data_IF_297938816494
#
_entry.id   IF_297938816494
#
_cell.length_a   1.000
_cell.length_b   1.000
_cell.length_c   1.000
_cell.angle_alpha   90.00
_cell.angle_beta   90.00
_cell.angle_gamma   90.00
#
_symmetry.space_group_name_H-M   'P 1'
#
loop_
_entity.id
_entity.type
_entity.pdbx_description
1 polymer ?
#
# COMPACT_ATOMS: atom_id res chain seq x y z
N UNK A 1 17.01 -12.66 -18.85
CA UNK A 1 15.63 -13.22 -19.10
C UNK A 1 15.52 -14.33 -18.11
N UNK A 2 15.08 -14.57 -17.08
CA UNK A 2 14.93 -16.00 -16.46
C UNK A 2 14.48 -16.91 -17.57
N UNK A 3 14.82 -18.34 -17.58
CA UNK A 3 13.76 -18.79 -18.08
C UNK A 3 12.77 -19.93 -17.21
N UNK A 4 11.26 -19.84 -18.24
CA UNK A 4 9.92 -19.74 -17.88
C UNK A 4 10.47 -21.22 -16.99
N UNK A 5 10.84 -21.57 -17.08
CA UNK A 5 11.28 -23.22 -15.92
C UNK A 5 11.90 -22.72 -14.47
N UNK A 6 12.80 -21.53 -14.40
CA UNK A 6 12.73 -21.17 -13.08
C UNK A 6 12.61 -20.24 -12.04
N UNK A 7 10.63 -19.33 -13.13
CA UNK A 7 10.18 -18.55 -12.03
C UNK A 7 9.38 -18.86 -10.93
N UNK A 8 9.02 -20.51 -10.53
CA UNK A 8 8.56 -21.40 -9.82
C UNK A 8 9.21 -21.11 -8.63
N UNK A 9 10.49 -21.29 -8.84
CA UNK A 9 11.33 -21.75 -8.20
C UNK A 9 12.48 -20.62 -7.55
N UNK A 10 12.29 -19.37 -7.95
CA UNK A 10 13.27 -17.74 -7.74
C UNK A 10 12.86 -17.41 -6.57
N UNK A 11 13.34 -17.07 -5.81
CA UNK A 11 13.81 -15.94 -4.86
C UNK A 11 12.74 -14.54 -4.94
N UNK A 12 11.85 -14.20 -4.03
CA UNK A 12 11.55 -13.20 -4.89
C UNK A 12 12.40 -11.58 -4.59
N UNK A 13 13.33 -12.09 -3.93
CA UNK A 13 14.59 -11.32 -3.74
C UNK A 13 15.30 -11.00 -5.43
N UNK A 14 15.56 -12.19 -5.94
CA UNK A 14 16.26 -12.27 -7.32
C UNK A 14 15.70 -11.27 -8.30
N UNK A 15 13.76 -11.59 -8.09
CA UNK A 15 13.19 -10.80 -9.13
C UNK A 15 12.88 -9.43 -9.24
N UNK A 16 13.26 -8.74 -7.75
CA UNK A 16 13.11 -7.56 -7.18
C UNK A 16 13.88 -6.55 -8.29
N UNK A 17 14.68 -6.73 -8.58
CA UNK A 17 15.46 -5.97 -9.62
C UNK A 17 14.72 -6.05 -10.94
N UNK A 18 14.85 -6.64 -11.38
CA UNK A 18 14.56 -7.08 -12.93
C UNK A 18 12.37 -6.44 -12.83
N UNK A 19 12.04 -6.47 -11.76
CA UNK A 19 10.58 -6.31 -11.79
C UNK A 19 10.12 -4.98 -11.62
N UNK A 20 11.29 -3.90 -10.67
CA UNK A 20 11.35 -2.53 -10.33
C UNK A 20 11.96 -2.18 -11.78
N UNK A 21 12.99 -2.82 -12.58
CA UNK A 21 13.27 -2.16 -14.23
C UNK A 21 12.11 -2.16 -14.82
N UNK A 22 11.57 -3.47 -14.72
CA UNK A 22 10.04 -3.37 -15.85
C UNK A 22 8.95 -2.32 -15.45
N UNK A 23 9.05 -1.73 -14.11
CA UNK A 23 8.26 -0.66 -13.46
C UNK A 23 8.34 0.46 -13.87
N UNK A 24 9.75 0.80 -14.45
CA UNK A 24 10.18 2.26 -15.08
C UNK A 24 9.93 1.87 -16.58
N UNK A 25 8.90 1.25 -17.29
CA UNK A 25 9.11 0.67 -18.79
C UNK A 25 7.72 1.52 -18.98
N UNK A 26 7.32 1.87 -20.18
CA UNK A 26 6.11 2.49 -20.73
C UNK A 26 5.20 1.22 -20.41
N UNK A 27 3.94 1.24 -20.16
CA UNK A 27 2.96 2.61 -19.94
C UNK A 27 3.25 3.53 -18.94
N UNK A 28 4.12 2.87 -17.45
CA UNK A 28 4.47 4.19 -16.07
C UNK A 28 3.36 3.88 -15.24
N UNK A 29 2.37 2.82 -15.48
CA UNK A 29 1.41 2.86 -14.42
C UNK A 29 1.33 3.21 -12.92
N UNK A 30 2.61 2.29 -12.78
CA UNK A 30 3.06 1.96 -11.47
C UNK A 30 3.38 3.46 -10.59
N UNK A 31 4.37 4.33 -11.71
CA UNK A 31 4.48 5.15 -11.32
C UNK A 31 3.83 6.12 -11.44
N UNK A 32 2.93 6.36 -12.61
CA UNK A 32 1.85 7.64 -12.75
C UNK A 32 0.93 7.71 -11.35
N UNK A 33 0.60 5.92 -10.55
CA UNK A 33 -0.47 6.25 -9.38
C UNK A 33 0.22 6.69 -8.52
N UNK A 34 1.86 6.33 -8.03
CA UNK A 34 2.68 6.98 -7.20
C UNK A 34 2.69 8.23 -6.88
N UNK A 35 2.84 8.83 -7.96
CA UNK A 35 3.34 10.11 -8.38
C UNK A 35 2.28 10.73 -8.00
N UNK A 36 0.65 10.71 -8.51
CA UNK A 36 -0.71 10.89 -8.07
C UNK A 36 -0.81 11.18 -6.94
N UNK A 37 -0.38 10.03 -6.21
CA UNK A 37 -0.73 10.07 -4.81
C UNK A 37 0.30 11.02 -3.88
N UNK A 38 1.15 10.94 -4.58
CA UNK A 38 2.06 11.84 -3.62
C UNK A 38 1.75 13.14 -4.06
N UNK A 39 1.36 13.46 -4.91
CA UNK A 39 0.95 14.91 -5.04
C UNK A 39 -0.60 15.35 -4.61
N UNK A 40 -1.20 14.40 -4.38
CA UNK A 40 -2.83 14.55 -3.71
C UNK A 40 -2.12 14.67 -1.75
N UNK A 41 -0.95 13.60 -1.30
CA UNK A 41 -0.72 13.65 -0.20
C UNK A 41 0.23 15.11 0.06
N UNK A 42 0.87 15.54 -0.40
CA UNK A 42 1.74 17.19 -0.53
C UNK A 42 0.68 17.75 -0.56
N UNK A 43 -0.41 18.05 -1.56
CA UNK A 43 -1.75 19.23 -1.32
C UNK A 43 -2.32 19.34 0.24
N UNK A 44 -2.28 17.98 0.26
CA UNK A 44 -3.20 17.45 1.58
C UNK A 44 -2.60 18.38 2.49
N UNK A 45 -1.17 17.75 2.71
CA UNK A 45 0.11 18.27 3.98
C UNK A 45 0.08 20.42 3.49
N UNK A 46 -0.03 20.36 2.64
CA UNK A 46 -0.10 21.96 1.97
C UNK A 46 -1.09 22.71 2.70
N UNK A 47 -2.64 22.34 2.02
CA UNK A 47 -3.73 22.56 2.75
C UNK A 47 -3.97 23.04 4.15
N UNK A 48 -3.43 21.56 4.76
CA UNK A 48 -3.75 21.77 6.54
C UNK A 48 -2.76 22.65 6.91
N UNK A 49 -1.21 22.86 6.47
CA UNK A 49 -0.54 23.48 6.81
C UNK A 49 -0.89 25.12 6.69
N UNK A 50 -1.79 25.68 5.54
CA UNK A 50 -3.05 26.91 5.14
C UNK A 50 -3.49 27.03 6.41
N UNK A 51 -4.76 26.15 6.68
CA UNK A 51 -5.87 26.06 7.34
C UNK A 51 -5.45 26.11 8.66
N UNK A 52 -4.51 25.22 9.40
CA UNK A 52 -4.89 24.87 10.76
C UNK A 52 -3.10 25.74 10.98
N UNK A 53 -2.59 26.48 10.03
CA UNK A 53 -1.04 27.69 10.39
C UNK A 53 0.06 25.85 11.34
N UNK A 54 -0.65 25.17 11.28
CA UNK A 54 0.06 24.26 11.96
C UNK A 54 0.08 22.18 11.41
N UNK A 55 1.01 21.84 10.98
CA UNK A 55 0.86 20.24 11.16
C UNK A 55 1.07 19.72 12.14
N UNK A 56 0.25 18.90 12.62
CA UNK A 56 0.05 17.81 14.14
C UNK A 56 0.58 17.25 14.12
N UNK A 57 2.59 18.10 14.54
CA UNK A 57 3.69 17.40 14.37
C UNK A 57 4.36 16.93 13.13
N UNK A 58 5.33 17.65 12.78
CA UNK A 58 6.02 17.86 11.35
C UNK A 58 7.17 16.64 11.30
N UNK A 59 7.18 15.54 12.63
CA UNK A 59 7.68 14.59 12.33
C UNK A 59 6.61 13.07 11.70
N UNK A 60 5.14 13.22 12.02
CA UNK A 60 4.87 12.14 11.23
C UNK A 60 4.64 12.47 9.19
N UNK A 61 5.24 13.59 8.85
CA UNK A 61 5.22 13.65 7.32
C UNK A 61 5.15 12.11 6.96
N UNK A 62 6.33 11.27 7.21
CA UNK A 62 6.70 10.00 7.21
C UNK A 62 5.05 8.83 6.78
N UNK A 63 4.76 8.80 7.81
CA UNK A 63 3.52 8.20 8.44
C UNK A 63 2.26 9.04 7.14
N UNK A 64 2.42 10.00 7.02
CA UNK A 64 1.39 10.64 6.25
C UNK A 64 1.16 10.71 5.09
N UNK A 65 2.49 10.82 4.77
CA UNK A 65 2.92 10.30 3.07
C UNK A 65 3.04 8.82 2.96
N UNK A 66 3.76 7.87 3.47
CA UNK A 66 3.14 6.25 3.35
C UNK A 66 2.19 5.89 3.42
N UNK A 67 1.00 6.57 3.90
CA UNK A 67 -0.33 6.09 4.61
C UNK A 67 -0.64 6.58 2.92
N UNK A 68 -1.08 7.87 2.58
CA UNK A 68 -1.23 7.59 0.90
C UNK A 68 -0.76 7.10 0.35
N UNK A 69 0.69 6.89 -0.47
CA UNK A 69 0.92 6.16 -1.23
C UNK A 69 0.71 4.67 -1.32
N UNK A 70 0.31 4.17 0.46
CA UNK A 70 -0.56 2.94 -0.01
C UNK A 70 -1.69 2.83 0.34
N UNK A 71 -2.58 3.70 0.25
CA UNK A 71 -3.82 3.70 0.10
C UNK A 71 -4.53 4.08 -1.36
N UNK A 72 -3.60 4.10 -2.36
CA UNK A 72 -4.00 4.28 -3.79
C UNK A 72 -4.10 2.78 -4.37
N UNK A 73 -5.15 3.02 -5.52
CA UNK A 73 -5.41 2.07 -6.42
C UNK A 73 -4.59 0.95 -7.18
N UNK A 74 -3.13 1.56 -7.36
CA UNK A 74 -2.19 1.07 -8.19
C UNK A 74 -1.57 0.46 -6.74
N UNK A 75 -1.89 0.36 -5.19
CA UNK A 75 -0.78 -0.24 -4.79
C UNK A 75 -1.83 -1.57 -3.68
N UNK A 76 -3.05 -1.08 -3.75
CA UNK A 76 -4.05 -1.67 -3.23
C UNK A 76 -4.55 -2.70 -4.37
N UNK A 77 -4.39 -2.98 -5.85
CA UNK A 77 -4.88 -4.07 -6.83
C UNK A 77 -3.77 -4.20 -7.41
N UNK A 78 -2.74 -4.82 -7.06
CA UNK A 78 -1.61 -5.51 -7.14
C UNK A 78 -1.25 -6.39 -8.54
N UNK A 79 -2.07 -7.14 -8.23
CA UNK A 79 -3.08 -8.22 -9.57
C UNK A 79 -3.64 -7.39 -10.52
N UNK A 80 -4.22 -6.46 -10.46
CA UNK A 80 -5.08 -6.10 -11.31
C UNK A 80 -4.58 -4.80 -12.61
N UNK A 81 -3.64 -4.34 -11.59
CA UNK A 81 -3.12 -3.11 -12.19
C UNK A 81 -1.88 -2.64 -13.67
N UNK A 82 -1.91 -4.13 -13.28
CA UNK A 82 -0.84 -4.40 -14.87
C UNK A 82 -1.25 -6.24 -14.91
N UNK A 83 -2.64 -6.63 -15.63
CA UNK A 83 -3.09 -7.84 -15.20
C UNK A 83 -2.00 -8.60 -16.50
N UNK A 84 -1.83 -7.99 -17.89
CA UNK A 84 -0.85 -8.80 -18.75
C UNK A 84 0.42 -9.14 -18.03
N UNK A 85 1.12 -8.26 -17.46
CA UNK A 85 2.63 -9.12 -16.81
C UNK A 85 2.57 -10.12 -15.75
N UNK A 86 1.21 -9.63 -14.97
CA UNK A 86 0.33 -10.51 -13.97
C UNK A 86 0.30 -12.16 -14.88
N UNK A 87 -0.60 -11.91 -15.46
CA UNK A 87 -0.88 -13.05 -16.41
C UNK A 87 0.52 -13.96 -16.32
N UNK A 88 0.98 -13.15 -17.44
CA UNK A 88 2.49 -13.46 -18.36
C UNK A 88 3.32 -14.10 -17.30
N UNK A 89 3.74 -13.81 -15.74
CA UNK A 89 4.46 -14.48 -15.10
C UNK A 89 3.54 -15.57 -13.96
N UNK A 90 2.45 -15.28 -14.63
CA UNK A 90 1.51 -16.66 -13.23
C UNK A 90 1.33 -17.54 -14.46
N UNK A 91 1.41 -17.49 -15.56
CA UNK A 91 1.22 -18.65 -17.03
C UNK A 91 2.74 -19.20 -17.20
N UNK A 92 3.74 -18.14 -16.56
CA UNK A 92 5.42 -19.07 -16.62
C UNK A 92 5.43 -19.57 -15.04
N UNK A 93 4.70 -20.05 -14.51
CA UNK A 93 4.61 -21.03 -12.80
C UNK A 93 4.67 -20.18 -11.68
N UNK A 94 5.01 -18.78 -12.14
CA UNK A 94 4.80 -18.76 -10.50
C UNK A 94 3.12 -18.22 -10.23
N UNK A 95 3.56 -18.87 -8.57
CA UNK A 95 2.05 -18.40 -7.78
C UNK A 95 1.82 -17.18 -7.58
N UNK A 96 0.21 -16.67 -7.43
CA UNK A 96 0.03 -16.00 -7.39
C UNK A 96 0.20 -14.89 -6.16
N UNK A 97 0.66 -15.68 -5.07
CA UNK A 97 1.29 -15.49 -3.68
C UNK A 97 2.54 -14.98 -3.79
N UNK A 98 3.40 -15.79 -4.54
CA UNK A 98 4.69 -15.45 -4.53
C UNK A 98 4.70 -14.11 -5.87
N UNK A 99 3.93 -13.58 -6.46
CA UNK A 99 3.89 -12.81 -7.27
C UNK A 99 3.49 -11.32 -6.41
N UNK A 100 2.39 -11.63 -5.24
CA UNK A 100 2.00 -10.31 -4.72
C UNK A 100 3.51 -9.84 -3.32
N UNK A 101 3.70 -10.99 -3.25
CA UNK A 101 5.19 -10.65 -1.94
C UNK A 101 6.18 -9.59 -2.94
N UNK A 102 6.49 -10.25 -4.18
CA UNK A 102 7.44 -9.71 -5.26
C UNK A 102 7.33 -8.10 -4.93
N UNK A 103 5.61 -7.84 -5.14
CA UNK A 103 5.22 -6.82 -5.50
C UNK A 103 4.74 -6.21 -3.76
N UNK A 104 4.68 -6.29 -2.79
CA UNK A 104 5.12 -5.55 -1.87
C UNK A 104 6.54 -5.50 -1.83
N UNK A 105 7.13 -5.97 -1.55
CA UNK A 105 8.56 -6.19 -1.53
C UNK A 105 9.43 -4.45 -2.55
N UNK A 106 8.65 -4.90 -3.60
CA UNK A 106 8.69 -3.59 -4.37
C UNK A 106 8.31 -2.33 -3.99
N UNK A 107 7.13 -2.08 -3.51
CA UNK A 107 6.34 -1.35 -3.06
C UNK A 107 7.03 -1.10 -1.98
N UNK A 108 7.11 -1.17 -0.64
CA UNK A 108 8.06 -1.08 0.62
C UNK A 108 9.43 -0.74 -0.10
N UNK A 109 10.64 -1.38 -0.85
CA UNK A 109 11.59 -0.51 -1.47
C UNK A 109 11.68 0.88 -1.78
N UNK A 110 10.16 1.16 -2.19
CA UNK A 110 10.18 2.50 -3.00
C UNK A 110 10.01 3.40 -2.49
N UNK A 111 8.08 2.94 -1.69
CA UNK A 111 7.94 3.98 -0.54
C UNK A 111 8.79 4.44 0.62
N UNK A 112 9.18 3.16 1.49
CA UNK A 112 10.05 3.16 2.85
C UNK A 112 11.12 4.04 2.53
N UNK A 113 11.77 4.47 1.59
CA UNK A 113 12.81 5.30 1.85
C UNK A 113 11.97 7.17 1.67
N UNK A 114 11.06 6.82 0.65
CA UNK A 114 10.55 7.87 0.63
C UNK A 114 9.64 8.91 1.74
N UNK A 115 9.17 7.97 2.79
CA UNK A 115 8.88 8.04 4.34
C UNK A 115 9.84 8.64 5.18
N UNK A 116 10.62 7.37 5.15
CA UNK A 116 12.02 7.67 5.49
C UNK A 116 12.44 9.31 5.40
N UNK A 117 12.85 9.97 4.18
CA UNK A 117 13.08 11.29 4.27
C UNK A 117 12.11 12.17 4.36
N UNK A 118 11.31 11.71 4.60
CA UNK A 118 10.28 12.88 4.79
C UNK A 118 9.61 12.97 6.33
N UNK A 119 9.93 12.18 7.08
CA UNK A 119 10.23 12.24 8.31
C UNK A 119 11.41 12.93 9.26
N UNK A 120 12.70 12.32 8.56
CA UNK A 120 13.84 13.62 8.71
C UNK A 120 13.91 14.35 8.53
N UNK A 121 13.01 15.11 7.20
CA UNK A 121 13.09 16.67 6.74
C UNK A 121 12.00 17.03 8.05
N UNK A 122 10.32 16.25 8.26
CA UNK A 122 9.84 16.38 9.34
C UNK A 122 10.26 17.19 10.73
N UNK A 123 11.16 16.43 11.05
CA UNK A 123 11.59 16.18 12.64
C UNK A 123 12.80 17.87 12.12
N UNK A 124 13.55 18.23 11.08
CA UNK A 124 14.28 18.97 10.91
C UNK A 124 13.90 20.31 11.09
N UNK A 125 13.05 20.07 10.25
CA UNK A 125 11.86 21.87 10.41
C UNK A 125 11.17 21.89 11.78
N UNK A 126 10.88 20.86 12.78
CA UNK A 126 10.61 21.18 13.96
C UNK A 126 11.38 21.45 14.49
N UNK A 127 12.95 21.31 14.36
CA UNK A 127 13.84 21.87 15.13
C UNK A 127 14.15 20.62 16.51
N UNK A 128 13.91 19.33 16.16
CA UNK A 128 13.26 19.01 17.09
C UNK A 128 14.14 17.48 16.96
N UNK A 129 15.10 16.80 17.15
CA UNK A 129 15.55 15.30 17.18
C UNK A 129 15.10 14.02 18.41
N UNK A 130 14.40 14.81 19.28
CA UNK A 130 13.99 13.77 20.31
C UNK A 130 13.30 12.59 20.34
N UNK A 131 12.64 13.11 19.25
CA UNK A 131 11.30 11.98 18.72
C UNK A 131 11.81 11.12 16.91
N UNK A 132 12.90 11.24 16.50
CA UNK A 132 13.43 10.46 15.35
C UNK A 132 13.21 9.17 14.90
N UNK A 133 14.03 8.26 16.11
CA UNK A 133 13.98 6.98 16.04
C UNK A 133 12.16 6.49 16.22
N UNK A 134 11.59 7.06 17.12
CA UNK A 134 10.03 6.87 17.47
C UNK A 134 9.11 7.00 16.06
N UNK A 135 9.05 8.26 15.08
CA UNK A 135 8.79 8.69 14.57
C UNK A 135 8.98 8.28 13.10
N UNK A 136 10.71 7.38 13.15
CA UNK A 136 10.87 6.73 11.64
C UNK A 136 10.01 5.31 12.10
N UNK A 137 9.72 4.70 13.35
CA UNK A 137 9.21 3.67 13.53
C UNK A 137 8.21 3.61 12.76
N UNK A 138 7.15 4.70 13.75
CA UNK A 138 6.05 4.97 13.49
C UNK A 138 5.54 4.96 11.53
N UNK A 139 6.56 5.84 11.05
CA UNK A 139 6.52 5.51 10.14
C UNK A 139 6.72 4.38 8.60
N UNK A 140 6.82 3.75 9.09
CA UNK A 140 7.06 2.36 9.02
C UNK A 140 5.52 1.36 9.46
N UNK A 141 4.72 1.71 9.90
CA UNK A 141 3.67 1.33 10.63
C UNK A 141 2.51 1.28 9.33
N UNK A 142 2.49 1.99 8.48
CA UNK A 142 1.65 1.35 6.95
C UNK A 142 1.48 0.42 6.22
N UNK A 143 2.99 0.13 6.30
CA UNK A 143 4.00 -0.95 5.54
C UNK A 143 2.88 -2.33 6.21
N UNK A 144 3.21 -2.23 7.56
CA UNK A 144 2.98 -3.54 8.55
C UNK A 144 1.22 -4.06 8.13
N UNK A 145 0.31 -3.19 8.14
CA UNK A 145 -1.06 -3.57 8.03
C UNK A 145 -1.36 -3.39 6.41
N UNK A 146 -1.65 -2.21 5.75
CA UNK A 146 -1.19 -1.60 4.86
C UNK A 146 -1.28 -2.49 3.45
N UNK A 147 0.04 -3.11 3.59
CA UNK A 147 0.51 -4.33 2.50
C UNK A 147 -0.22 -5.27 2.94
N UNK A 148 -0.88 -5.63 3.90
CA UNK A 148 -2.01 -6.66 4.26
C UNK A 148 -3.51 -6.56 3.57
N UNK A 149 -3.37 -4.98 3.67
CA UNK A 149 -4.95 -4.63 3.02
C UNK A 149 -4.77 -4.86 1.73
N UNK A 150 -4.00 -4.06 0.78
CA UNK A 150 -3.55 -4.16 -0.19
C UNK A 150 -3.45 -5.83 -0.74
N UNK A 151 -3.16 -6.43 -0.31
CA UNK A 151 -3.07 -8.25 -0.56
C UNK A 151 -4.60 -8.34 -0.74
N UNK A 152 -5.28 -8.15 0.21
CA UNK A 152 -6.49 -8.96 0.47
C UNK A 152 -7.47 -8.21 -0.40
N UNK A 153 -7.29 -6.96 -0.76
CA UNK A 153 -8.07 -6.50 -1.79
C UNK A 153 -7.55 -6.50 -3.59
N UNK A 154 -6.57 -7.35 -3.75
CA UNK A 154 -5.97 -7.54 -5.05
C UNK A 154 -6.09 -8.83 -5.10
N UNK A 155 -6.36 -9.72 -3.95
CA UNK A 155 -6.77 -10.87 -3.75
C UNK A 155 -8.76 -11.12 -3.93
N UNK A 156 -9.35 -10.38 -3.20
CA UNK A 156 -10.69 -10.15 -3.20
C UNK A 156 -11.32 -9.84 -4.50
N UNK A 157 -10.68 -8.45 -4.74
CA UNK A 157 -11.29 -7.42 -5.68
C UNK A 157 -10.52 -7.41 -7.10
N UNK A 158 -9.48 -7.97 -7.90
CA UNK A 158 -8.93 -7.67 -8.74
C UNK A 158 -10.03 -6.58 -9.90
N UNK A 159 -9.04 -5.25 -10.03
CA UNK A 159 -9.98 -4.44 -11.08
C UNK A 159 -8.94 -4.42 -12.28
N UNK A 160 -9.07 -4.39 -13.49
CA UNK A 160 -8.17 -4.20 -14.62
C UNK A 160 -8.49 -2.33 -14.55
N UNK A 161 -7.41 -2.22 -14.77
CA UNK A 161 -7.38 -0.62 -15.28
C UNK A 161 -7.48 -0.26 -16.32
N UNK A 162 -8.99 0.71 -16.62
CA UNK A 162 -9.34 0.82 -18.51
C UNK A 162 -8.34 2.70 -18.12
N UNK A 163 -8.03 2.93 -19.80
CA UNK A 163 -7.98 4.38 -19.30
C UNK A 163 -9.29 5.33 -19.45
N UNK A 164 -9.05 6.53 -19.00
CA UNK A 164 -10.22 7.40 -19.04
C UNK A 164 -11.13 7.62 -20.21
N UNK A 165 -10.63 7.50 -21.38
CA UNK A 165 -11.08 7.57 -22.71
C UNK A 165 -11.75 6.30 -22.82
N UNK A 166 -11.39 5.23 -22.40
CA UNK A 166 -12.09 3.62 -22.51
C UNK A 166 -13.34 4.13 -21.72
N UNK A 167 -13.23 4.51 -20.49
CA UNK A 167 -14.42 4.23 -19.43
C UNK A 167 -15.43 5.73 -19.81
N UNK A 168 -14.73 6.43 -20.46
CA UNK A 168 -15.72 7.56 -20.90
C UNK A 168 -16.72 7.20 -22.32
N UNK A 169 -16.28 6.22 -22.90
CA UNK A 169 -17.51 5.49 -23.91
C UNK A 169 -18.46 4.62 -22.99
N UNK A 170 -17.96 3.72 -22.27
CA UNK A 170 -18.44 2.75 -21.20
C UNK A 170 -19.19 3.31 -20.27
N UNK A 171 -20.10 4.21 -20.20
CA UNK A 171 -20.29 4.38 -19.08
C UNK A 171 -21.10 3.62 -17.69
N UNK A 172 -21.39 2.32 -18.02
CA UNK A 172 -21.72 1.24 -17.36
C UNK A 172 -20.33 1.51 -16.53
N UNK A 173 -19.21 1.60 -16.59
CA UNK A 173 -17.80 0.68 -15.94
C UNK A 173 -17.53 1.46 -14.79
N UNK A 174 -18.05 2.98 -14.90
CA UNK A 174 -18.02 4.33 -13.63
C UNK A 174 -18.68 3.37 -12.71
N UNK A 175 -19.77 2.91 -12.39
CA UNK A 175 -19.85 2.30 -10.89
C UNK A 175 -18.97 0.83 -10.34
N UNK A 176 -18.76 -0.25 -11.47
CA UNK A 176 -17.83 -0.58 -10.58
C UNK A 176 -16.24 -0.32 -10.31
N UNK A 177 -15.98 0.88 -11.04
CA UNK A 177 -14.77 1.20 -10.68
C UNK A 177 -14.53 2.41 -9.85
N UNK A 178 -16.09 2.88 -9.44
CA UNK A 178 -16.15 4.00 -7.97
C UNK A 178 -15.88 3.45 -6.96
N UNK A 179 -16.85 1.63 -6.79
CA UNK A 179 -16.55 1.00 -5.90
C UNK A 179 -15.24 0.30 -5.57
N UNK A 180 -14.43 -0.14 -6.91
CA UNK A 180 -13.61 -0.83 -6.49
C UNK A 180 -12.42 -0.11 -5.90
N UNK A 181 -12.36 1.32 -6.45
CA UNK A 181 -11.62 2.42 -6.30
C UNK A 181 -11.86 3.00 -5.17
N UNK A 182 -13.00 2.99 -4.20
CA UNK A 182 -13.12 3.74 -2.92
C UNK A 182 -12.79 2.36 -1.96
N UNK A 183 -13.17 1.29 -2.47
CA UNK A 183 -12.63 0.50 -1.46
C UNK A 183 -11.59 0.21 -0.67
N UNK A 184 -10.64 0.43 -1.16
CA UNK A 184 -8.70 0.79 -0.19
C UNK A 184 -9.59 2.17 0.31
N UNK A 185 -9.61 3.13 0.57
CA UNK A 185 -10.14 4.10 1.17
C UNK A 185 -10.87 3.63 2.59
N UNK A 186 -11.78 2.87 2.22
CA UNK A 186 -13.32 2.62 3.33
C UNK A 186 -12.26 1.68 4.02
N UNK A 187 -11.85 0.58 3.58
CA UNK A 187 -10.72 -0.46 4.60
C UNK A 187 -9.71 0.35 4.88
N UNK A 188 -9.14 1.46 4.79
CA UNK A 188 -8.32 2.40 5.45
C UNK A 188 -9.25 2.65 6.66
N UNK A 189 -10.05 3.74 6.58
CA UNK A 189 -10.25 3.95 7.24
C UNK A 189 -10.89 3.09 8.51
N UNK A 190 -11.16 2.31 8.43
CA UNK A 190 -11.56 0.88 8.98
C UNK A 190 -10.47 0.37 9.57
N UNK A 191 -9.31 0.25 9.44
CA UNK A 191 -8.02 -0.15 9.25
C UNK A 191 -6.85 0.84 10.66
N UNK A 192 -7.64 2.30 10.75
CA UNK A 192 -6.71 3.05 11.64
C UNK A 192 -7.31 2.64 12.70
N UNK A 193 -8.75 2.54 13.36
CA UNK A 193 -9.08 2.70 14.36
C UNK A 193 -9.01 0.91 14.98
N UNK A 194 -8.75 -0.15 13.90
CA UNK A 194 -8.92 -1.49 14.39
C UNK A 194 -6.93 -1.42 14.86
N UNK A 195 -6.02 -0.79 14.05
CA UNK A 195 -4.58 -0.82 14.38
C UNK A 195 -4.84 0.23 16.01
N UNK A 196 -5.44 1.04 16.24
CA UNK A 196 -5.30 1.40 17.25
C UNK A 196 -6.20 0.84 18.72
N UNK A 197 -7.08 -0.36 18.67
CA UNK A 197 -7.78 -0.61 19.29
C UNK A 197 -6.71 -0.93 20.32
N UNK A 198 -6.15 -1.79 20.73
CA UNK A 198 -5.31 -2.09 21.95
C UNK A 198 -4.75 -1.44 22.64
N UNK A 199 -4.42 -0.03 21.97
CA UNK A 199 -3.86 1.09 22.65
C UNK A 199 -5.09 1.63 23.09
N UNK A 200 -6.24 1.75 22.91
CA UNK A 200 -7.33 2.53 23.01
C UNK A 200 -7.34 1.18 24.23
N UNK A 201 -8.01 0.37 24.41
CA UNK A 201 -8.41 -0.77 25.48
C UNK A 201 -7.11 -0.96 26.19
N UNK A 202 -6.25 -1.09 26.70
CA UNK A 202 -5.22 -0.82 27.58
C UNK A 202 -5.02 0.63 28.16
N UNK A 203 -6.12 1.55 27.75
CA UNK A 203 -5.88 3.02 27.95
C UNK A 203 -4.58 3.67 28.13
N UNK A 204 -3.63 3.04 26.46
CA UNK A 204 -2.70 4.07 26.33
C UNK A 204 -2.90 5.35 25.70
N UNK A 205 -3.90 5.53 24.65
CA UNK A 205 -4.74 6.17 24.15
C UNK A 205 -5.79 6.62 24.76
N UNK A 206 -5.97 8.30 25.03
CA UNK A 206 -6.96 9.09 25.39
C UNK A 206 -7.82 9.33 24.34
N UNK A 207 -9.32 9.59 24.24
CA UNK A 207 -9.41 10.08 22.73
C UNK A 207 -9.29 11.49 22.29
N UNK A 208 -8.68 12.75 23.43
CA UNK A 208 -8.52 13.72 22.94
C UNK A 208 -6.76 14.05 22.92
N UNK A 209 -6.10 13.13 23.31
CA UNK A 209 -4.69 13.15 23.11
C UNK A 209 -3.71 11.81 22.49
N UNK A 210 -4.28 11.90 20.89
CA UNK A 210 -3.73 11.29 20.01
C UNK A 210 -2.33 12.10 19.80
N UNK A 211 -2.09 12.85 20.06
CA UNK A 211 -0.77 13.92 19.32
C UNK A 211 0.42 12.89 20.64
N UNK A 212 0.00 12.55 22.16
CA UNK A 212 1.09 11.98 23.17
C UNK A 212 1.00 10.19 22.91
N UNK A 213 1.61 9.79 21.60
CA UNK A 213 2.27 8.27 21.43
C UNK A 213 3.26 8.07 22.43
N UNK A 214 3.19 7.36 23.45
CA UNK A 214 4.32 7.15 24.65
C UNK A 214 5.04 5.89 23.62
N UNK A 215 6.16 5.93 24.18
CA UNK A 215 7.14 4.33 23.40
C UNK A 215 6.14 3.02 23.40
N UNK A 216 5.59 3.30 24.51
CA UNK A 216 4.94 1.92 24.94
C UNK A 216 3.31 1.53 23.94
N UNK A 217 2.72 2.50 23.70
CA UNK A 217 1.89 2.96 23.01
C UNK A 217 2.14 2.61 21.64
N UNK A 218 3.46 3.02 21.14
CA UNK A 218 3.83 2.73 19.96
C UNK A 218 4.63 1.16 19.45
N UNK A 219 5.13 0.64 20.79
CA UNK A 219 4.97 -1.11 20.59
C UNK A 219 3.82 -2.00 20.72
N UNK A 220 3.31 -1.51 21.13
CA UNK A 220 1.56 -2.15 21.05
C UNK A 220 0.88 -2.10 19.89
N UNK A 221 0.94 -1.12 19.26
CA UNK A 221 0.17 -0.53 18.30
C UNK A 221 1.20 -1.19 17.28
N UNK A 222 2.74 -1.36 16.61
CA UNK A 222 3.63 -1.44 15.85
C UNK A 222 3.40 -3.58 16.50
N UNK A 223 3.43 -3.99 17.25
CA UNK A 223 3.32 -5.47 17.52
C UNK A 223 1.83 -5.84 16.85
N UNK A 224 0.78 -4.76 17.10
CA UNK A 224 -0.42 -5.34 16.50
C UNK A 224 -0.54 -5.36 15.27
N UNK A 225 -0.14 -4.05 14.31
CA UNK A 225 -0.11 -4.06 13.44
C UNK A 225 0.37 -5.19 12.70
N UNK A 226 1.91 -5.43 12.52
CA UNK A 226 2.73 -6.85 12.18
C UNK A 226 1.44 -8.08 12.54
N UNK A 227 1.22 -8.37 14.11
CA UNK A 227 0.29 -9.60 13.82
C UNK A 227 -0.97 -9.30 12.48
N UNK A 228 -1.47 -8.15 12.33
CA UNK A 228 -3.02 -8.26 11.54
C UNK A 228 -2.08 -8.26 10.08
N UNK A 229 -1.02 -7.85 9.99
CA UNK A 229 -0.33 -7.52 8.46
C UNK A 229 -0.06 -8.99 8.34
N UNK A 230 0.57 -9.91 8.98
CA UNK A 230 0.74 -11.43 8.73
C UNK A 230 -0.55 -12.00 8.48
N UNK A 231 -1.55 -12.01 9.50
CA UNK A 231 -2.26 -12.60 9.29
C UNK A 231 -3.57 -12.30 8.14
N UNK A 232 -3.84 -11.02 7.87
CA UNK A 232 -4.12 -10.35 6.14
C UNK A 232 -3.41 -10.80 5.34
N UNK A 233 -2.20 -10.68 5.45
CA UNK A 233 -1.77 -11.27 3.91
C UNK A 233 -1.69 -12.59 3.73
N UNK A 234 -1.25 -13.81 5.01
CA UNK A 234 -1.65 -14.91 4.77
C UNK A 234 -3.14 -15.67 4.19
N UNK A 235 -3.58 -14.91 4.92
CA UNK A 235 -5.10 -14.87 3.95
C UNK A 235 -5.44 -14.73 2.64
N UNK A 236 -4.72 -13.57 2.15
CA UNK A 236 -4.76 -12.91 1.24
C UNK A 236 -4.22 -14.03 0.07
N UNK A 237 -3.38 -14.34 0.54
CA UNK A 237 -2.60 -15.55 -0.33
C UNK A 237 -2.72 -16.80 -0.61
N UNK A 238 -3.39 -16.95 0.43
CA UNK A 238 -4.49 -18.64 0.10
C UNK A 238 -5.53 -18.40 -0.64
N UNK A 239 -6.28 -17.12 -0.60
CA UNK A 239 -7.04 -16.59 -1.34
C UNK A 239 -6.65 -16.81 -2.54
N UNK A 240 -5.47 -15.93 -2.98
CA UNK A 240 -4.97 -16.00 -4.06
C UNK A 240 -4.60 -17.14 -4.90
N UNK A 241 -3.82 -17.88 -4.41
CA UNK A 241 -3.79 -19.29 -5.02
C UNK A 241 -4.89 -20.24 -5.08
N UNK A 242 -5.46 -19.84 -4.44
CA UNK A 242 -7.00 -21.35 -4.34
C UNK A 242 -7.65 -20.58 -5.59
N UNK A 243 -7.64 -19.05 -5.90
CA UNK A 243 -8.49 -18.51 -7.01
C UNK A 243 -7.39 -18.28 -8.58
N UNK A 244 -6.48 -18.94 -8.11
CA UNK A 244 -5.22 -18.96 -9.52
C UNK A 244 -5.94 -18.74 -11.05
N UNK A 245 -7.34 -20.13 -11.03
CA UNK A 245 -7.96 -20.40 -12.03
C UNK A 245 -8.96 -19.20 -12.67
N UNK A 246 -9.41 -18.59 -11.79
CA UNK A 246 -10.61 -17.39 -11.67
C UNK A 246 -9.79 -16.43 -12.20
N UNK A 247 -8.91 -15.89 -11.58
CA UNK A 247 -8.09 -14.96 -12.06
C UNK A 247 -7.71 -14.45 -13.36
N UNK A 248 -7.34 -16.23 -14.39
CA UNK A 248 -6.87 -16.22 -15.51
C UNK A 248 -7.98 -16.00 -16.13
N UNK A 249 -9.16 -16.14 -15.70
CA UNK A 249 -10.77 -15.90 -17.00
C UNK A 249 -11.38 -14.49 -15.99
N UNK A 250 -11.05 -13.92 -14.82
CA UNK A 250 -11.81 -13.17 -14.89
C UNK A 250 -11.29 -11.36 -15.16
N UNK A 251 -9.93 -11.17 -14.97
CA UNK A 251 -9.34 -10.39 -15.31
C UNK A 251 -9.47 -9.87 -16.32
N UNK A 252 -9.62 -11.45 -17.96
CA UNK A 252 -9.90 -11.50 -19.17
C UNK A 252 -11.14 -11.52 -20.17
N UNK A 253 -11.97 -11.81 -19.19
CA UNK A 253 -13.64 -11.46 -19.77
C UNK A 253 -14.17 -10.31 -19.41
N UNK A 254 -13.28 -9.54 -18.85
CA UNK A 254 -14.30 -7.95 -18.46
C UNK A 254 -14.00 -6.79 -19.79
N UNK A 255 -14.54 -7.73 -20.90
CA UNK A 255 -14.59 -6.89 -21.77
C UNK A 255 -16.03 -5.98 -22.20
#
# INVERSE_FOLDING_TARGET
MYEESDLGKASVFKLLFPELRASIRPPYWFFGGIGANLTLALLAIAWTAFTHKTFPRPGLLGVFISGWLLADVTTTNQLGNDPERASYLIRSGMLPSSLLKLRNLMLFSIIAPVAIAATIIGESIAKTNHHLLSDLIIALLPFCSGLALGNLTSALAPYKQITLKARLKNRRSWIPWMIKGSLPYVLSSILIPVILFPAYFAGLLRPHHVAKITAVTGVVVISWSIFLGVIGSSVAYRIADSRASKYMNSIWNEN
#
